data_IF_355193353850
#
_entry.id   IF_355193353850
#
_cell.length_a   1.000
_cell.length_b   1.000
_cell.length_c   1.000
_cell.angle_alpha   90.00
_cell.angle_beta   90.00
_cell.angle_gamma   90.00
#
_symmetry.space_group_name_H-M   'P 1'
#
loop_
_entity.id
_entity.type
_entity.pdbx_description
1 polymer ?
#
# COMPACT_ATOMS: atom_id res chain seq x y z
N UNK A 1 -0.32 -1.95 28.67
CA UNK A 1 -0.63 -0.92 27.23
C UNK A 1 -1.57 -1.34 26.63
N UNK A 2 -2.45 -0.37 25.88
CA UNK A 2 -3.34 -0.52 24.94
C UNK A 2 -3.01 -0.59 23.83
N UNK A 3 -2.78 -1.26 23.23
CA UNK A 3 -2.13 -2.12 21.62
C UNK A 3 -3.53 -1.44 20.10
N UNK A 4 -4.33 0.23 20.98
CA UNK A 4 -4.50 1.16 20.04
C UNK A 4 -4.35 1.57 18.84
N UNK A 5 -2.93 1.89 18.40
CA UNK A 5 -2.70 2.39 17.52
C UNK A 5 -2.08 1.79 16.48
N UNK A 6 -2.21 0.69 16.13
CA UNK A 6 -1.85 0.08 14.91
C UNK A 6 -2.85 -0.89 14.01
N UNK A 7 -2.83 -0.53 12.37
CA UNK A 7 -3.65 -1.50 11.86
C UNK A 7 -3.81 -2.65 12.08
N UNK A 8 -5.12 -3.43 12.06
CA UNK A 8 -5.54 -4.55 11.88
C UNK A 8 -5.32 -5.20 10.61
N UNK A 9 -4.66 -6.54 10.19
CA UNK A 9 -4.61 -7.38 9.04
C UNK A 9 -6.02 -6.61 8.14
N UNK A 10 -7.24 -6.59 8.68
CA UNK A 10 -8.46 -6.76 7.72
C UNK A 10 -8.21 -5.20 7.24
N UNK A 11 -7.81 -4.08 8.45
CA UNK A 11 -8.11 -2.75 8.00
C UNK A 11 -6.75 -2.92 7.05
N UNK A 12 -5.79 -2.80 6.91
CA UNK A 12 -4.76 -3.06 5.99
C UNK A 12 -5.05 -3.81 4.42
N UNK A 13 -5.45 -4.87 4.35
CA UNK A 13 -6.42 -5.12 3.47
C UNK A 13 -7.30 -4.19 3.06
N UNK A 14 -8.54 -3.64 3.55
CA UNK A 14 -9.10 -2.56 3.17
C UNK A 14 -8.41 -1.89 2.02
N UNK A 15 -6.98 -0.81 2.81
CA UNK A 15 -6.59 0.33 2.19
C UNK A 15 -5.71 -0.54 1.05
N UNK A 16 -5.26 -1.41 0.94
CA UNK A 16 -4.59 -2.17 0.21
C UNK A 16 -5.85 -2.48 -1.43
N UNK A 17 -6.93 -3.16 -0.80
CA UNK A 17 -8.24 -3.10 -1.86
C UNK A 17 -8.34 -1.85 -2.31
N UNK A 18 -8.19 -0.76 -1.74
CA UNK A 18 -8.82 0.95 -2.38
C UNK A 18 -7.92 1.21 -3.27
N UNK A 19 -6.40 1.20 -3.01
CA UNK A 19 -5.13 1.20 -4.01
C UNK A 19 -5.47 0.50 -5.54
N UNK A 20 -5.96 -0.71 -5.20
CA UNK A 20 -5.69 -2.13 -5.93
C UNK A 20 -6.72 -1.79 -7.36
N UNK A 21 -7.69 -1.04 -6.67
CA UNK A 21 -9.55 -0.86 -7.54
C UNK A 21 -8.52 0.44 -8.34
N UNK A 22 -7.95 1.53 -7.80
CA UNK A 22 -7.73 2.47 -8.28
C UNK A 22 -6.49 2.30 -9.28
N UNK A 23 -5.93 0.87 -9.59
CA UNK A 23 -4.33 1.50 -10.05
C UNK A 23 -5.28 0.43 -11.12
N UNK A 24 -6.31 -0.54 -10.98
CA UNK A 24 -7.10 -1.49 -12.44
C UNK A 24 -7.91 -0.57 -13.24
N UNK A 25 -8.56 0.65 -12.13
CA UNK A 25 -8.84 1.36 -13.38
C UNK A 25 -8.67 2.24 -14.10
N UNK A 26 -7.22 2.59 -13.52
CA UNK A 26 -5.72 3.48 -14.19
C UNK A 26 -4.78 2.68 -14.89
N UNK A 27 -5.75 1.04 -15.54
CA UNK A 27 -4.99 1.00 -16.31
C UNK A 27 -3.43 0.18 -15.91
N UNK A 28 -3.10 0.37 -14.41
CA UNK A 28 -1.80 0.58 -14.17
C UNK A 28 -0.90 -1.06 -14.28
N UNK A 29 -0.47 -1.92 -14.76
CA UNK A 29 0.27 -3.10 -14.67
C UNK A 29 0.84 -3.50 -13.65
N UNK A 30 0.78 -4.67 -13.42
CA UNK A 30 1.38 -5.49 -11.97
C UNK A 30 3.02 -5.89 -12.59
N UNK A 31 3.94 -4.42 -12.51
CA UNK A 31 5.54 -5.21 -12.69
C UNK A 31 6.40 -5.14 -11.68
N UNK A 32 7.01 -5.82 -11.04
CA UNK A 32 8.06 -5.86 -9.88
C UNK A 32 9.40 -5.03 -10.49
N UNK A 33 9.54 -4.27 -10.04
CA UNK A 33 10.85 -3.63 -9.95
C UNK A 33 11.99 -4.45 -10.15
N UNK A 34 12.96 -3.94 -10.87
CA UNK A 34 14.45 -4.52 -10.56
C UNK A 34 15.08 -4.06 -9.23
N UNK A 35 15.66 -5.44 -8.33
CA UNK A 35 16.28 -4.82 -7.17
C UNK A 35 17.33 -4.67 -7.05
N UNK A 36 17.81 -4.35 -8.53
CA UNK A 36 19.63 -3.45 -8.59
C UNK A 36 19.13 -2.47 -8.58
N UNK A 37 17.88 -1.95 -8.87
CA UNK A 37 17.47 -0.27 -8.66
C UNK A 37 17.23 0.35 -7.76
N UNK A 38 17.01 1.65 -7.40
CA UNK A 38 16.46 2.45 -6.64
C UNK A 38 15.21 3.10 -6.80
N UNK A 39 14.39 3.37 -5.79
CA UNK A 39 13.20 4.21 -6.08
C UNK A 39 13.37 5.84 -6.77
N UNK A 40 14.50 6.09 -6.28
CA UNK A 40 15.11 6.92 -7.16
C UNK A 40 15.02 7.57 -8.71
N UNK A 41 15.83 6.39 -8.75
CA UNK A 41 15.99 5.69 -10.73
C UNK A 41 14.68 5.44 -11.42
N UNK A 42 13.50 5.11 -10.59
CA UNK A 42 12.15 5.42 -11.06
C UNK A 42 11.37 6.22 -11.58
N UNK A 43 11.01 5.95 -12.95
CA UNK A 43 9.45 6.76 -13.37
C UNK A 43 8.70 6.66 -12.68
N UNK A 44 7.58 7.38 -12.71
CA UNK A 44 6.22 7.41 -11.80
C UNK A 44 5.22 6.53 -12.42
N UNK A 45 5.72 5.74 -13.40
CA UNK A 45 4.77 4.71 -13.94
C UNK A 45 5.43 3.26 -13.44
N UNK A 46 6.90 3.20 -13.76
CA UNK A 46 7.46 2.37 -12.94
C UNK A 46 7.03 2.15 -11.41
N UNK A 47 6.93 3.26 -10.35
CA UNK A 47 6.88 3.41 -9.37
C UNK A 47 5.34 2.68 -9.16
N UNK A 48 4.22 2.87 -9.52
CA UNK A 48 3.48 2.72 -9.72
C UNK A 48 3.13 1.15 -10.50
N UNK A 49 3.46 0.78 -10.97
CA UNK A 49 3.36 -0.72 -11.52
C UNK A 49 4.27 -1.79 -10.05
N UNK A 50 5.17 -0.91 -9.56
CA UNK A 50 5.49 -1.93 -8.27
C UNK A 50 4.81 -1.54 -7.15
N UNK A 51 4.26 -0.28 -7.15
CA UNK A 51 3.47 -0.44 -5.68
C UNK A 51 2.10 -1.40 -6.04
N UNK A 52 1.08 -1.64 -7.73
CA UNK A 52 0.25 -2.54 -7.74
C UNK A 52 0.67 -4.03 -8.12
N UNK A 53 2.49 -4.26 -8.15
CA UNK A 53 2.79 -5.47 -7.89
C UNK A 53 2.78 -5.82 -5.94
N UNK A 54 3.21 -5.19 -5.12
CA UNK A 54 2.94 -5.19 -4.21
C UNK A 54 2.03 -6.03 -3.42
N UNK A 55 0.53 -5.36 -4.11
CA UNK A 55 -0.69 -5.34 -3.47
C UNK A 55 -0.58 -6.88 -3.07
N UNK A 56 -0.93 -7.67 -4.06
CA UNK A 56 -0.62 -9.15 -4.22
C UNK A 56 -0.32 -10.24 -2.57
N UNK A 57 0.84 -9.60 -2.61
CA UNK A 57 1.79 -9.81 -1.27
C UNK A 57 1.52 -9.27 0.51
N UNK A 58 0.92 -8.02 0.06
CA UNK A 58 0.18 -7.58 1.19
C UNK A 58 -0.77 -8.36 1.35
N UNK A 59 -1.73 -8.82 1.07
CA UNK A 59 -3.13 -9.20 1.33
C UNK A 59 -2.44 -10.91 1.32
N UNK A 60 -1.37 -11.32 1.04
CA UNK A 60 -0.98 -12.65 1.74
C UNK A 60 -0.27 -12.91 2.81
N UNK A 61 0.86 -11.87 3.28
CA UNK A 61 1.03 -11.69 4.19
C UNK A 61 0.21 -11.71 5.62
N UNK A 62 -0.69 -10.48 5.45
CA UNK A 62 -1.77 -10.06 6.25
C UNK A 62 -2.52 -11.03 6.89
N UNK A 63 -2.47 -12.35 6.24
CA UNK A 63 -3.26 -13.56 6.67
C UNK A 63 -2.28 -14.32 7.50
N UNK A 64 -1.15 -14.30 7.68
CA UNK A 64 0.15 -14.53 8.93
C UNK A 64 -0.04 -13.67 10.10
N UNK A 65 -0.29 -13.86 10.92
CA UNK A 65 0.38 -13.39 12.04
C UNK A 65 2.58 -13.02 12.17
N UNK A 66 2.63 -13.69 11.68
CA UNK A 66 4.14 -13.97 12.22
C UNK A 66 4.52 -13.23 10.83
N UNK A 67 3.83 -13.00 9.99
CA UNK A 67 4.39 -12.07 8.88
C UNK A 67 3.94 -10.42 8.85
N UNK A 68 3.42 -10.02 10.31
CA UNK A 68 2.95 -8.42 10.75
C UNK A 68 3.96 -7.62 10.23
N UNK A 69 5.00 -7.52 10.70
CA UNK A 69 6.48 -6.66 10.44
C UNK A 69 6.32 -6.88 8.37
N UNK A 70 6.44 -7.46 7.66
CA UNK A 70 6.32 -7.33 6.25
C UNK A 70 5.57 -7.18 5.41
N UNK A 71 3.96 -7.27 6.38
CA UNK A 71 2.47 -6.67 6.02
C UNK A 71 2.88 -4.89 6.05
N UNK A 72 3.11 -4.54 7.19
CA UNK A 72 3.12 -3.46 7.53
C UNK A 72 4.35 -2.37 6.60
N UNK A 73 5.53 -3.30 6.25
CA UNK A 73 7.03 -2.57 5.04
C UNK A 73 5.91 -2.36 3.65
N UNK A 74 5.72 -3.35 3.35
CA UNK A 74 4.76 -3.66 1.95
C UNK A 74 3.89 -2.19 2.00
N UNK A 75 3.23 -2.07 2.81
CA UNK A 75 1.83 -0.95 3.01
C UNK A 75 2.49 0.20 2.64
N UNK A 76 3.66 0.27 3.68
CA UNK A 76 4.59 1.88 3.71
C UNK A 76 5.27 1.95 2.25
N UNK A 77 5.87 0.96 1.72
CA UNK A 77 6.36 0.97 0.22
C UNK A 77 5.19 1.19 -0.49
N UNK A 78 4.07 1.03 -0.86
CA UNK A 78 2.77 0.89 -1.54
C UNK A 78 2.62 2.62 -1.23
N UNK A 79 2.55 3.18 -0.10
CA UNK A 79 2.25 4.40 -0.07
C UNK A 79 3.11 5.23 -0.76
N UNK A 80 4.46 5.01 -0.32
CA UNK A 80 5.80 5.76 -0.64
C UNK A 80 5.66 5.93 -2.42
N UNK A 81 5.51 5.10 -3.15
CA UNK A 81 4.79 5.25 -4.56
C UNK A 81 3.97 5.59 -4.90
N UNK A 82 3.13 5.71 -4.11
CA UNK A 82 2.25 6.48 -4.64
C UNK A 82 2.31 7.91 -4.50
N UNK A 83 3.08 8.45 -3.16
CA UNK A 83 3.07 9.71 -2.74
C UNK A 83 4.34 9.92 -3.88
N UNK A 84 5.31 9.63 -4.05
CA UNK A 84 6.23 10.18 -5.30
C UNK A 84 5.73 10.08 -6.25
N UNK A 85 5.16 8.81 -7.45
CA UNK A 85 4.06 9.14 -8.20
C UNK A 85 3.49 10.91 -8.42
N UNK A 86 2.98 11.10 -7.22
CA UNK A 86 1.92 12.29 -7.12
C UNK A 86 0.43 11.67 -7.21
N UNK A 87 0.55 10.90 -6.55
CA UNK A 87 -0.89 10.49 -6.66
C UNK A 87 -1.36 10.79 -5.70
N UNK A 88 -0.81 10.77 -4.15
CA UNK A 88 -1.33 11.52 -3.10
C UNK A 88 -0.26 12.14 -2.21
N UNK A 89 -0.76 13.09 -1.74
CA UNK A 89 0.25 13.63 -0.37
C UNK A 89 0.06 12.53 0.67
N UNK A 90 1.47 12.67 1.60
CA UNK A 90 1.31 12.08 2.78
C UNK A 90 -0.03 12.40 3.82
N UNK A 91 -0.54 13.75 3.78
CA UNK A 91 -1.49 13.46 4.88
C UNK A 91 -3.26 12.55 3.94
N UNK A 92 -3.07 12.87 2.51
CA UNK A 92 -4.32 11.87 2.06
C UNK A 92 -3.36 10.28 2.29
N UNK A 93 -2.71 10.32 2.77
CA UNK A 93 -2.32 8.33 2.40
C UNK A 93 -2.17 8.16 4.47
N UNK A 94 -2.18 9.02 5.29
CA UNK A 94 -2.43 9.47 6.62
C UNK A 94 -4.07 9.52 6.91
N UNK A 95 -4.73 9.77 6.12
CA UNK A 95 -5.86 9.90 6.19
C UNK A 95 -6.89 9.06 5.68
N UNK A 96 -6.51 8.05 4.76
CA UNK A 96 -6.69 6.65 4.57
C UNK A 96 -6.37 5.92 5.73
N UNK A 97 -5.38 5.61 5.98
CA UNK A 97 -4.93 4.75 7.62
C UNK A 97 -5.99 4.81 8.50
N UNK A 98 -6.26 6.53 8.96
CA UNK A 98 -6.93 6.79 9.67
C UNK A 98 -8.44 6.27 9.85
N UNK A 99 -9.02 6.76 8.38
CA UNK A 99 -10.23 6.74 7.95
C UNK A 99 -10.39 4.75 8.45
N UNK A 100 -9.83 4.34 7.63
CA UNK A 100 -9.93 2.58 7.73
C UNK A 100 -10.02 2.07 9.49
N UNK A 101 -9.20 2.75 10.34
CA UNK A 101 -9.07 2.45 11.38
C UNK A 101 -10.27 3.38 12.60
N UNK A 102 -11.27 4.01 11.89
CA UNK A 102 -12.33 4.98 13.04
C UNK A 102 -13.66 4.68 11.99
N UNK A 103 -13.73 4.55 10.83
CA UNK A 103 -15.16 4.68 10.24
C UNK A 103 -14.97 3.17 8.94
N UNK A 104 -14.16 2.19 9.02
CA UNK A 104 -13.97 1.01 8.32
C UNK A 104 -13.39 1.88 6.29
N UNK A 105 -13.59 0.83 5.35
CA UNK A 105 -13.27 1.24 4.06
C UNK A 105 -13.96 2.25 3.57
N UNK A 106 -14.07 3.09 2.61
CA UNK A 106 -14.90 4.54 2.01
C UNK A 106 -15.24 3.18 0.75
N UNK A 107 -16.38 3.33 0.52
CA UNK A 107 -17.31 2.37 -0.53
C UNK A 107 -17.09 2.92 -1.59
#
# INVERSE_FOLDING_TARGET
MKKEDEMTSGQIISVIEMYEDLFRKALIPKIRMDPKRTFASLSNKEMLAHAHFLTDGVKQFAKDPEKRRKTGSHLTAIQMCLSFANWYTLEELMEHNRRVMTKGPPL
#
